data_IF_303115504519
#
_entry.id   IF_303115504519
#
_cell.length_a   1.000
_cell.length_b   1.000
_cell.length_c   1.000
_cell.angle_alpha   90.00
_cell.angle_beta   90.00
_cell.angle_gamma   90.00
#
_symmetry.space_group_name_H-M   'P 1'
#
loop_
_entity.id
_entity.type
_entity.pdbx_description
1 polymer ?
#
# COMPACT_ATOMS: atom_id res chain seq x y z
N UNK A 1 -3.75 -39.85 -15.49
CA UNK A 1 -4.16 -38.66 -15.31
C UNK A 1 -3.62 -37.63 -14.04
N UNK A 2 -3.93 -38.50 -12.77
CA UNK A 2 -3.83 -37.68 -11.93
C UNK A 2 -2.03 -37.58 -11.26
N UNK A 3 -1.09 -38.17 -11.70
CA UNK A 3 0.16 -37.88 -11.59
C UNK A 3 0.92 -36.57 -12.32
N UNK A 4 0.22 -36.61 -13.62
CA UNK A 4 0.30 -35.20 -14.66
C UNK A 4 -0.48 -33.98 -13.63
N UNK A 5 -1.47 -34.10 -13.04
CA UNK A 5 -2.02 -33.09 -12.37
C UNK A 5 -0.98 -32.33 -10.88
N UNK A 6 -0.69 -33.62 -10.38
CA UNK A 6 0.39 -33.40 -8.69
C UNK A 6 1.86 -33.28 -9.78
N UNK A 7 2.24 -33.09 -10.59
CA UNK A 7 3.58 -32.52 -11.75
C UNK A 7 3.08 -30.92 -11.69
N UNK A 8 2.43 -30.81 -12.76
CA UNK A 8 1.74 -29.98 -13.13
C UNK A 8 1.35 -28.55 -11.65
N UNK A 9 1.08 -28.84 -10.62
CA UNK A 9 0.59 -28.28 -9.52
C UNK A 9 2.04 -27.89 -8.48
N UNK A 10 3.20 -28.57 -8.60
CA UNK A 10 4.18 -28.88 -8.15
C UNK A 10 5.51 -27.81 -8.97
N UNK A 11 4.51 -27.87 -10.29
CA UNK A 11 5.82 -26.88 -11.61
C UNK A 11 5.29 -25.10 -10.51
N UNK A 12 3.96 -25.65 -10.97
CA UNK A 12 3.36 -23.63 -10.54
C UNK A 12 3.70 -23.29 -9.24
N UNK A 13 4.06 -23.97 -8.65
CA UNK A 13 4.10 -23.62 -7.28
C UNK A 13 5.87 -22.83 -6.87
N UNK A 14 6.46 -24.25 -7.47
CA UNK A 14 7.92 -23.70 -7.75
C UNK A 14 8.35 -22.25 -8.65
N UNK A 15 7.27 -21.87 -9.10
CA UNK A 15 7.50 -20.76 -10.65
C UNK A 15 7.16 -19.92 -9.58
N UNK A 16 6.09 -19.73 -8.28
CA UNK A 16 5.86 -18.50 -8.08
C UNK A 16 6.19 -18.16 -7.04
N UNK A 17 7.28 -19.40 -6.37
CA UNK A 17 7.78 -19.11 -4.93
C UNK A 17 9.33 -18.54 -5.77
N UNK A 18 10.04 -18.89 -6.88
CA UNK A 18 11.27 -17.96 -7.56
C UNK A 18 10.38 -16.78 -7.88
N UNK A 19 10.23 -16.31 -8.54
CA UNK A 19 9.18 -14.95 -9.01
C UNK A 19 8.92 -14.25 -7.43
N UNK A 20 8.51 -14.97 -6.73
CA UNK A 20 8.82 -14.08 -5.68
C UNK A 20 9.53 -13.42 -5.01
N UNK A 21 10.79 -14.69 -4.77
CA UNK A 21 11.48 -14.38 -4.07
C UNK A 21 12.80 -13.40 -5.50
N UNK A 22 12.47 -13.61 -6.24
CA UNK A 22 13.58 -13.03 -7.33
C UNK A 22 12.75 -11.25 -7.34
N UNK A 23 11.64 -11.02 -7.22
CA UNK A 23 10.55 -9.89 -7.30
C UNK A 23 11.14 -8.95 -5.63
N UNK A 24 11.62 -9.96 -4.61
CA UNK A 24 11.92 -9.01 -3.05
C UNK A 24 13.48 -8.90 -3.43
N UNK A 25 14.19 -9.75 -4.07
CA UNK A 25 15.76 -9.40 -4.03
C UNK A 25 16.23 -8.73 -4.74
N UNK A 26 15.07 -7.93 -5.93
CA UNK A 26 15.85 -7.33 -6.88
C UNK A 26 15.12 -5.64 -6.01
N UNK A 27 13.98 -5.79 -5.49
CA UNK A 27 13.67 -4.47 -4.59
C UNK A 27 14.24 -3.90 -3.34
N UNK A 28 15.29 -5.41 -2.71
CA UNK A 28 15.92 -4.80 -1.81
C UNK A 28 17.27 -4.12 -2.32
N UNK A 29 17.48 -5.20 -3.29
CA UNK A 29 18.85 -4.68 -3.83
C UNK A 29 18.96 -3.27 -4.53
N UNK A 30 17.93 -2.66 -5.77
CA UNK A 30 17.63 -1.68 -5.73
C UNK A 30 17.55 -0.45 -4.68
N UNK A 31 16.87 -0.98 -3.64
CA UNK A 31 16.43 -0.10 -2.35
C UNK A 31 18.01 0.09 -1.39
N UNK A 32 18.87 -0.63 -1.66
CA UNK A 32 20.28 -0.76 -0.97
C UNK A 32 21.31 -0.24 -1.80
N UNK A 33 21.09 0.00 -3.15
CA UNK A 33 21.63 0.21 -3.98
C UNK A 33 21.64 2.26 -3.98
N UNK A 34 20.32 2.30 -4.09
CA UNK A 34 19.73 3.66 -3.68
C UNK A 34 19.86 4.29 -2.41
N UNK A 35 20.44 3.58 -1.85
CA UNK A 35 20.33 4.14 0.32
C UNK A 35 21.85 4.11 0.46
N UNK A 36 22.93 3.52 -0.26
CA UNK A 36 24.40 3.48 -0.38
C UNK A 36 24.66 5.35 -0.87
N UNK A 37 23.89 5.00 -1.83
CA UNK A 37 24.83 6.18 -3.38
C UNK A 37 23.72 7.57 -2.94
N UNK A 38 23.01 7.39 -2.04
CA UNK A 38 22.36 8.89 -1.33
C UNK A 38 22.57 9.35 -0.28
N UNK A 39 23.32 8.94 0.33
CA UNK A 39 23.73 8.90 1.96
C UNK A 39 22.25 9.36 2.91
N UNK A 40 22.03 8.78 2.45
CA UNK A 40 20.47 8.80 2.99
C UNK A 40 20.61 7.21 4.15
N UNK A 41 20.36 7.00 5.00
CA UNK A 41 19.91 6.33 6.32
C UNK A 41 19.14 5.11 6.09
N UNK A 42 18.05 5.46 5.40
CA UNK A 42 17.15 4.20 5.65
C UNK A 42 15.69 5.15 4.60
N UNK A 43 16.16 6.35 4.40
CA UNK A 43 15.31 6.85 3.60
C UNK A 43 13.74 7.06 4.89
N UNK A 44 12.27 7.30 3.83
CA UNK A 44 10.90 7.22 5.18
C UNK A 44 11.12 6.28 6.45
N UNK A 45 11.46 5.13 5.83
CA UNK A 45 11.67 3.69 7.22
C UNK A 45 12.62 4.65 8.36
N UNK A 46 13.69 5.40 7.68
CA UNK A 46 14.62 5.59 8.67
C UNK A 46 14.12 6.14 10.15
N UNK A 47 12.44 6.87 10.09
CA UNK A 47 11.80 7.51 11.64
C UNK A 47 11.45 6.17 12.30
N UNK A 48 11.33 5.16 11.45
CA UNK A 48 10.53 3.83 12.57
C UNK A 48 11.19 3.37 12.75
N UNK A 49 12.38 3.12 12.57
CA UNK A 49 13.62 2.25 12.48
C UNK A 49 14.51 2.80 13.79
N UNK A 50 14.88 4.33 13.60
CA UNK A 50 15.36 5.56 14.63
C UNK A 50 14.71 5.05 15.73
N UNK A 51 13.22 4.94 15.55
CA UNK A 51 12.47 5.38 16.66
C UNK A 51 12.01 4.02 17.56
N UNK A 52 12.44 3.08 16.83
CA UNK A 52 12.48 2.04 17.00
C UNK A 52 13.89 1.40 18.37
N UNK A 53 14.73 1.87 18.23
CA UNK A 53 16.19 2.21 18.59
C UNK A 53 15.95 2.75 19.57
N UNK A 54 15.25 3.98 19.73
CA UNK A 54 15.36 4.94 20.97
C UNK A 54 13.96 4.29 22.12
N UNK A 55 13.00 3.46 21.44
CA UNK A 55 12.30 2.95 22.38
C UNK A 55 13.08 1.41 23.07
N UNK A 56 13.66 1.18 22.73
CA UNK A 56 14.38 0.17 23.25
C UNK A 56 15.53 0.16 24.08
N UNK A 57 16.26 1.79 24.18
CA UNK A 57 16.93 2.41 24.90
C UNK A 57 16.34 3.33 26.11
N UNK A 58 15.43 3.02 26.38
CA UNK A 58 14.33 3.20 27.05
C UNK A 58 13.74 4.88 27.04
N UNK A 59 13.82 5.61 25.95
CA UNK A 59 14.12 6.95 25.54
C UNK A 59 12.53 7.11 25.01
N UNK A 60 11.98 8.67 24.54
CA UNK A 60 11.10 8.64 24.00
C UNK A 60 11.20 9.05 22.52
N UNK A 61 11.00 8.35 21.42
CA UNK A 61 11.39 8.74 20.14
C UNK A 61 10.64 10.06 19.75
N UNK A 62 9.51 10.26 20.56
CA UNK A 62 9.01 11.65 20.04
C UNK A 62 9.05 12.93 20.35
N UNK A 63 9.91 12.62 21.44
CA UNK A 63 10.52 13.95 22.49
C UNK A 63 12.03 14.23 21.91
N UNK A 64 12.80 13.18 21.41
CA UNK A 64 14.04 12.77 20.06
C UNK A 64 13.97 13.44 18.88
N UNK A 65 13.30 12.89 18.00
CA UNK A 65 13.04 13.07 17.08
C UNK A 65 12.27 14.09 16.46
N UNK A 66 13.02 15.05 16.50
CA UNK A 66 12.21 16.54 16.11
C UNK A 66 13.05 17.77 15.86
N UNK A 67 12.69 18.54 15.04
CA UNK A 67 13.73 19.77 14.37
C UNK A 67 14.61 20.40 15.49
N UNK A 68 15.76 20.77 14.92
CA UNK A 68 16.83 21.00 15.96
C UNK A 68 16.95 19.51 17.02
N UNK A 69 16.63 18.31 17.30
CA UNK A 69 16.71 17.73 17.96
C UNK A 69 17.91 17.21 17.76
N UNK A 70 18.66 15.74 18.65
CA UNK A 70 19.91 15.37 18.48
C UNK A 70 20.23 14.54 17.42
N UNK A 71 19.18 14.06 16.79
CA UNK A 71 19.17 13.38 15.26
C UNK A 71 18.90 14.10 13.77
N UNK A 72 19.59 13.47 13.07
CA UNK A 72 20.42 14.45 11.77
C UNK A 72 18.74 14.74 10.88
N UNK A 73 17.70 14.34 11.16
CA UNK A 73 16.64 14.59 10.56
C UNK A 73 15.43 16.08 11.15
N UNK A 74 16.08 17.01 10.58
CA UNK A 74 15.52 18.46 10.85
C UNK A 74 13.89 18.36 10.63
N UNK A 75 12.91 17.30 11.36
CA UNK A 75 11.40 16.63 11.50
C UNK A 75 10.96 16.13 12.17
N UNK A 76 9.79 15.67 12.45
CA UNK A 76 9.30 15.30 13.71
C UNK A 76 8.97 14.00 13.01
N UNK A 77 8.57 13.07 14.09
CA UNK A 77 8.59 11.53 14.31
C UNK A 77 6.85 11.37 13.59
N UNK A 78 6.42 11.78 12.75
CA UNK A 78 5.35 10.91 12.05
C UNK A 78 4.83 10.22 11.86
N UNK A 79 5.38 8.95 12.69
CA UNK A 79 5.00 7.55 12.53
C UNK A 79 3.88 6.96 13.86
N UNK A 80 2.86 6.42 13.82
CA UNK A 80 2.32 5.77 14.96
C UNK A 80 3.55 4.91 15.45
N UNK A 81 3.34 4.91 17.00
CA UNK A 81 4.40 3.89 17.57
C UNK A 81 3.99 2.03 17.29
N UNK A 82 2.80 1.92 16.39
CA UNK A 82 2.51 0.56 16.19
C UNK A 82 4.14 0.45 14.49
N UNK A 83 3.86 1.60 14.10
CA UNK A 83 5.32 1.44 12.97
C UNK A 83 6.71 1.01 13.66
N UNK A 84 7.07 1.50 14.87
CA UNK A 84 8.24 1.26 15.52
C UNK A 84 8.37 -0.21 16.19
N UNK A 85 7.06 -0.88 16.43
CA UNK A 85 7.35 -2.31 16.91
C UNK A 85 7.21 -2.87 15.47
N UNK A 86 6.88 -3.02 14.22
CA UNK A 86 6.96 -3.04 13.23
C UNK A 86 8.87 -3.47 12.89
N UNK A 87 9.25 -1.79 13.09
CA UNK A 87 10.76 -1.78 12.69
C UNK A 87 11.88 -2.98 13.87
N UNK A 88 11.19 -3.42 15.24
CA UNK A 88 12.12 -3.51 16.08
C UNK A 88 12.53 -4.89 15.33
N UNK A 89 12.62 -5.63 14.71
CA UNK A 89 13.46 -6.80 13.94
C UNK A 89 14.22 -6.24 13.56
N UNK A 90 14.77 -5.46 12.71
CA UNK A 90 15.61 -4.50 11.93
C UNK A 90 16.49 -3.70 12.73
N UNK A 91 16.17 -3.40 14.33
CA UNK A 91 17.38 -2.45 14.75
C UNK A 91 18.73 -3.23 14.88
N UNK A 92 19.23 -4.43 14.58
CA UNK A 92 20.43 -4.70 14.76
C UNK A 92 21.25 -4.43 13.51
N UNK A 93 20.35 -3.52 12.49
CA UNK A 93 21.19 -3.81 11.05
C UNK A 93 20.93 -2.54 10.83
N UNK A 94 22.48 -2.02 10.10
CA UNK A 94 22.98 -0.56 9.56
C UNK A 94 21.47 -0.14 9.02
N UNK A 95 21.43 0.64 8.60
CA UNK A 95 20.21 1.99 8.24
C UNK A 95 19.67 1.25 6.83
N UNK A 96 20.82 1.38 5.89
CA UNK A 96 20.30 0.90 4.65
C UNK A 96 20.23 -0.62 4.46
N UNK A 97 20.66 -1.50 5.20
CA UNK A 97 20.71 -3.13 5.16
C UNK A 97 19.05 -3.46 5.54
N UNK A 98 18.86 -2.83 6.65
CA UNK A 98 17.31 -2.50 7.14
C UNK A 98 16.69 -1.85 6.59
N UNK A 99 16.62 -1.27 5.63
CA UNK A 99 15.49 -0.04 4.44
C UNK A 99 15.74 -1.23 3.49
N UNK A 100 16.66 -1.93 2.89
CA UNK A 100 16.48 -2.93 1.94
C UNK A 100 15.76 -4.31 2.42
N UNK A 101 15.98 -4.87 3.97
CA UNK A 101 15.41 -5.90 4.13
C UNK A 101 13.71 -5.51 4.33
N UNK A 102 13.60 -4.58 4.84
CA UNK A 102 12.13 -4.15 4.99
C UNK A 102 11.56 -3.95 3.11
N UNK A 103 11.36 -3.06 2.82
CA UNK A 103 11.29 -3.14 1.36
C UNK A 103 11.44 -4.52 0.64
N UNK A 104 12.02 -5.88 0.41
CA UNK A 104 12.45 -7.33 0.15
C UNK A 104 11.38 -7.56 0.75
N UNK A 105 11.18 -7.73 2.04
CA UNK A 105 10.43 -8.78 2.75
C UNK A 105 8.57 -7.83 2.71
N UNK A 106 8.56 -6.80 2.42
CA UNK A 106 7.57 -5.94 2.00
C UNK A 106 6.83 -6.59 0.71
N UNK A 107 7.99 -6.35 -0.25
CA UNK A 107 7.62 -6.90 -1.90
C UNK A 107 7.57 -8.29 -2.05
N UNK A 108 8.33 -9.31 -1.65
CA UNK A 108 7.65 -10.69 -1.38
C UNK A 108 6.70 -11.01 -0.92
N UNK A 109 5.82 -10.43 0.43
CA UNK A 109 4.72 -10.45 0.96
C UNK A 109 3.68 -9.96 0.11
N UNK A 110 3.67 -8.63 -0.64
CA UNK A 110 2.74 -8.64 -2.16
C UNK A 110 2.95 -9.14 -2.72
N UNK A 111 3.81 -9.58 -3.64
CA UNK A 111 3.73 -10.87 -5.26
C UNK A 111 3.08 -11.39 -4.54
N UNK A 112 3.57 -12.75 -3.25
CA UNK A 112 3.00 -13.87 -2.69
C UNK A 112 1.57 -13.41 -2.63
N UNK A 113 0.89 -12.83 -1.90
CA UNK A 113 -0.49 -12.77 -2.08
C UNK A 113 -1.25 -12.38 -3.14
N UNK A 114 -0.36 -11.70 -4.26
CA UNK A 114 -1.42 -11.59 -5.53
C UNK A 114 -1.36 -12.79 -6.41
N UNK A 115 0.20 -13.84 -6.31
CA UNK A 115 0.01 -14.61 -6.86
C UNK A 115 -0.95 -15.62 -6.38
N UNK A 116 -1.08 -15.82 -5.04
CA UNK A 116 -1.84 -16.77 -3.99
C UNK A 116 -3.41 -16.73 -4.72
N UNK A 117 -3.91 -15.12 -4.99
CA UNK A 117 -5.11 -14.86 -5.34
C UNK A 117 -5.28 -15.08 -6.98
N UNK A 118 -4.24 -15.40 -7.30
CA UNK A 118 -4.48 -16.17 -9.17
C UNK A 118 -4.33 -14.66 -10.15
N UNK A 119 -4.11 -13.40 -8.99
CA UNK A 119 -4.34 -12.26 -9.87
C UNK A 119 -2.71 -11.97 -10.65
N UNK A 120 -2.25 -12.61 -11.58
CA UNK A 120 -0.98 -12.42 -12.53
C UNK A 120 -0.69 -11.56 -13.19
N UNK A 121 -1.89 -10.53 -13.91
CA UNK A 121 -2.11 -9.32 -14.52
C UNK A 121 -1.44 -8.16 -13.04
N UNK A 122 -1.58 -8.46 -12.11
CA UNK A 122 -1.79 -7.54 -11.16
C UNK A 122 -0.23 -7.55 -10.57
N UNK A 123 0.93 -8.40 -11.48
CA UNK A 123 1.97 -8.56 -10.98
C UNK A 123 3.06 -7.05 -12.18
N UNK A 124 2.13 -6.29 -13.37
CA UNK A 124 2.48 -5.74 -13.57
C UNK A 124 2.54 -4.07 -12.28
N UNK A 125 1.93 -4.12 -10.97
CA UNK A 125 1.97 -3.24 -10.27
C UNK A 125 3.77 -2.82 -9.67
N UNK A 126 4.68 -4.01 -9.92
CA UNK A 126 5.74 -3.68 -9.74
C UNK A 126 6.35 -3.05 -10.90
N UNK A 127 6.16 -2.48 -11.75
CA UNK A 127 6.42 -1.66 -12.60
C UNK A 127 5.83 0.00 -12.70
N UNK A 128 4.74 -0.26 -11.86
CA UNK A 128 4.14 1.31 -11.80
C UNK A 128 4.83 2.10 -10.84
N UNK A 129 4.68 3.65 -11.58
CA UNK A 129 5.21 4.77 -10.53
C UNK A 129 5.28 4.65 -9.32
N UNK A 130 4.09 4.25 -8.47
CA UNK A 130 3.95 4.51 -7.06
C UNK A 130 4.70 2.89 -6.38
N UNK A 131 4.74 1.71 -6.79
CA UNK A 131 5.71 0.63 -6.91
C UNK A 131 7.09 1.56 -6.29
N UNK A 132 8.16 2.10 -7.64
CA UNK A 132 9.28 2.28 -7.66
C UNK A 132 9.44 3.96 -7.05
N UNK A 133 8.79 4.55 -6.64
CA UNK A 133 8.87 5.43 -5.51
C UNK A 133 8.62 4.72 -4.53
N UNK A 134 8.14 4.16 -4.05
CA UNK A 134 7.86 3.12 -2.63
C UNK A 134 9.23 2.44 -2.30
N UNK A 135 10.30 1.92 -3.15
CA UNK A 135 11.24 1.22 -3.33
C UNK A 135 12.38 3.34 -2.70
N UNK A 136 11.98 3.80 -3.74
CA UNK A 136 13.06 4.89 -3.92
C UNK A 136 13.06 5.43 -2.10
N UNK A 137 11.99 5.37 -1.86
CA UNK A 137 11.51 6.26 -0.57
C UNK A 137 11.73 5.30 0.64
N UNK A 138 11.47 4.00 0.60
CA UNK A 138 11.53 2.81 1.28
C UNK A 138 10.11 3.30 2.45
N UNK A 139 8.78 2.89 1.73
CA UNK A 139 7.17 3.28 1.59
C UNK A 139 7.00 1.72 2.42
N UNK A 140 6.10 2.14 3.49
CA UNK A 140 5.01 0.89 3.90
C UNK A 140 3.82 0.63 2.76
N UNK A 141 4.06 1.34 1.85
CA UNK A 141 2.72 1.11 0.76
C UNK A 141 2.60 -0.67 0.68
N UNK A 142 3.62 -1.02 0.12
CA UNK A 142 3.96 -2.09 -0.59
C UNK A 142 3.14 -3.62 0.91
N UNK A 143 3.89 -3.16 2.23
CA UNK A 143 3.71 -3.75 3.41
C UNK A 143 1.85 -4.15 3.48
N UNK A 144 1.57 -2.66 3.72
CA UNK A 144 -0.06 -2.22 3.85
C UNK A 144 -0.89 -3.03 2.66
N UNK A 145 -0.55 -2.84 1.61
CA UNK A 145 -1.17 -3.60 0.53
C UNK A 145 -1.08 -4.72 0.43
N UNK A 146 -0.41 -5.85 0.88
CA UNK A 146 -0.02 -7.23 0.77
C UNK A 146 -1.13 -7.44 2.35
N UNK A 147 -1.10 -7.02 2.71
CA UNK A 147 -2.34 -6.88 3.87
C UNK A 147 -3.75 -7.19 3.36
N UNK A 148 -4.00 -6.49 2.61
CA UNK A 148 -5.53 -7.09 1.53
C UNK A 148 -5.63 -8.49 1.80
N UNK A 149 -4.40 -9.14 0.79
CA UNK A 149 -4.42 -10.97 0.92
C UNK A 149 -3.92 -11.44 2.20
N UNK A 150 -3.01 -10.87 2.94
CA UNK A 150 -2.29 -11.38 3.98
C UNK A 150 -3.11 -10.79 5.20
N UNK A 151 -4.33 -11.70 6.05
CA UNK A 151 -5.09 -11.36 7.27
C UNK A 151 -3.71 -11.26 8.45
N UNK A 152 -2.34 -12.01 8.54
CA UNK A 152 -2.14 -12.10 9.31
C UNK A 152 -0.86 -10.66 9.52
N UNK A 153 -0.92 -9.93 8.25
CA UNK A 153 -0.49 -8.67 8.20
C UNK A 153 -1.23 -7.68 9.47
N UNK A 154 -2.22 -7.88 9.67
CA UNK A 154 -3.04 -6.97 10.17
C UNK A 154 -2.63 -6.36 11.15
N UNK A 155 -1.34 -6.89 12.10
CA UNK A 155 -0.77 -6.12 12.88
C UNK A 155 0.07 -4.80 12.04
N UNK A 156 0.39 -4.94 11.44
CA UNK A 156 1.13 -3.64 10.61
C UNK A 156 0.34 -2.88 9.87
N UNK A 157 -0.80 -2.81 9.82
CA UNK A 157 -2.04 -2.11 9.07
C UNK A 157 -1.68 -0.87 9.89
N UNK A 158 -1.75 -0.70 11.71
CA UNK A 158 -1.81 0.80 11.96
C UNK A 158 -0.22 1.55 11.96
N UNK A 159 0.56 0.46 11.52
CA UNK A 159 2.02 1.34 11.08
C UNK A 159 1.95 2.60 9.87
N UNK A 160 0.60 2.14 8.94
CA UNK A 160 0.11 3.52 7.94
C UNK A 160 -0.97 3.94 8.24
N UNK A 161 -1.87 4.96 9.44
CA UNK A 161 -2.87 4.80 9.30
C UNK A 161 -4.21 5.04 7.96
N UNK A 162 -3.21 5.77 7.71
CA UNK A 162 -4.04 6.46 6.03
C UNK A 162 -4.54 5.41 4.97
N UNK A 163 -3.77 4.54 4.74
CA UNK A 163 -3.63 3.65 3.87
C UNK A 163 -4.21 2.14 4.60
N UNK A 164 -3.82 1.45 6.03
CA UNK A 164 -4.39 0.71 6.80
C UNK A 164 -5.96 0.66 7.02
N UNK A 165 -6.37 2.24 6.77
CA UNK A 165 -7.96 2.04 7.04
C UNK A 165 -8.97 1.70 5.62
N UNK A 166 -8.17 2.01 4.53
CA UNK A 166 -8.58 1.92 3.27
C UNK A 166 -8.22 0.39 3.36
N UNK A 167 -7.73 -0.19 3.70
CA UNK A 167 -7.36 -1.61 3.57
C UNK A 167 -8.61 -2.24 4.32
N UNK A 168 -8.54 -2.10 5.39
CA UNK A 168 -9.63 -2.78 6.47
C UNK A 168 -11.00 -2.26 6.22
N UNK A 169 -11.36 -1.33 5.64
CA UNK A 169 -12.97 -0.90 4.89
C UNK A 169 -12.79 -1.53 3.73
N UNK A 170 -11.95 -1.91 2.75
CA UNK A 170 -12.17 -2.52 1.38
C UNK A 170 -12.67 -3.87 1.56
N UNK A 171 -11.21 -4.51 2.56
CA UNK A 171 -11.07 -5.86 2.74
C UNK A 171 -11.30 -6.30 4.22
N UNK A 172 -12.67 -6.26 4.62
CA UNK A 172 -12.90 -6.35 6.00
C UNK A 172 -12.63 -8.23 6.26
N UNK A 173 -11.79 -8.61 7.09
CA UNK A 173 -11.49 -9.44 7.64
C UNK A 173 -10.99 -9.49 9.39
N UNK A 174 -11.98 -10.25 10.02
CA UNK A 174 -12.01 -10.23 11.77
C UNK A 174 -10.32 -10.60 11.89
N UNK A 175 -9.75 -11.44 11.49
CA UNK A 175 -8.35 -11.88 11.74
C UNK A 175 -7.18 -10.49 11.67
N UNK A 176 -7.68 -9.66 10.34
CA UNK A 176 -6.91 -8.49 10.21
C UNK A 176 -7.44 -7.59 11.17
N UNK A 177 -8.47 -7.13 11.61
CA UNK A 177 -8.99 -6.18 12.24
C UNK A 177 -8.71 -6.47 13.73
N UNK A 178 -8.99 -7.50 14.24
CA UNK A 178 -7.76 -8.29 15.87
C UNK A 178 -6.84 -7.81 16.12
N UNK A 179 -6.37 -8.13 14.62
CA UNK A 179 -4.30 -7.93 14.95
C UNK A 179 -3.92 -6.65 14.94
N UNK A 180 -5.10 -5.75 13.70
CA UNK A 180 -4.76 -4.29 14.16
C UNK A 180 -5.15 -3.45 15.04
N UNK A 181 -6.15 -3.72 16.18
CA UNK A 181 -6.70 -3.77 17.47
C UNK A 181 -5.22 -4.06 18.50
N UNK A 182 -4.54 -5.27 18.13
CA UNK A 182 -3.99 -6.00 19.42
C UNK A 182 -2.80 -5.08 19.46
N UNK A 183 -2.32 -4.63 17.93
CA UNK A 183 -0.92 -3.69 17.51
C UNK A 183 -1.35 -1.99 18.44
N UNK A 184 -2.00 -1.87 17.92
CA UNK A 184 -2.85 -0.79 18.89
C UNK A 184 -2.62 -0.81 20.14
N UNK A 185 -3.00 -1.47 20.97
CA UNK A 185 -3.27 -2.22 22.09
C UNK A 185 -2.24 -2.17 23.06
N UNK A 186 -1.31 -3.05 21.89
CA UNK A 186 0.26 -3.16 22.62
C UNK A 186 1.22 -2.10 22.77
N UNK A 187 1.01 -1.11 21.80
CA UNK A 187 1.40 0.00 21.86
C UNK A 187 1.12 1.05 22.10
N UNK A 188 0.19 1.40 23.23
CA UNK A 188 -0.70 1.94 24.31
C UNK A 188 -0.13 1.35 25.20
N UNK A 189 0.20 -0.06 25.71
CA UNK A 189 0.51 -0.06 26.64
C UNK A 189 2.13 0.26 26.93
N UNK A 190 2.59 -0.17 26.30
CA UNK A 190 4.37 0.71 26.35
C UNK A 190 4.75 2.11 26.11
N UNK A 191 3.60 2.73 25.18
CA UNK A 191 3.94 4.12 25.42
C UNK A 191 1.84 5.06 25.69
N UNK A 192 1.45 5.04 26.96
CA UNK A 192 -0.11 5.55 26.32
C UNK A 192 -0.36 7.14 26.21
N UNK A 193 1.22 7.89 25.70
CA UNK A 193 0.82 9.11 25.12
C UNK A 193 1.28 9.32 24.17
N UNK A 194 1.55 8.05 23.19
CA UNK A 194 2.33 8.43 21.82
C UNK A 194 0.77 9.12 21.25
N UNK A 195 -0.57 8.77 20.95
CA UNK A 195 -1.48 9.09 20.09
C UNK A 195 -1.23 10.90 20.51
N UNK A 196 -1.34 11.25 21.50
CA UNK A 196 -0.47 12.71 22.02
C UNK A 196 -0.22 13.28 20.78
N UNK A 197 1.55 12.76 21.29
CA UNK A 197 2.25 13.13 20.70
C UNK A 197 2.58 13.11 19.17
N UNK A 198 1.99 12.15 18.72
CA UNK A 198 1.61 12.21 17.33
C UNK A 198 0.66 13.24 16.69
N UNK A 199 -0.42 13.25 17.41
CA UNK A 199 -1.24 14.36 16.81
C UNK A 199 -0.64 15.85 17.07
N UNK A 200 0.23 16.10 18.25
CA UNK A 200 1.01 17.55 18.13
C UNK A 200 2.03 18.13 16.83
N UNK A 201 2.79 16.92 16.14
CA UNK A 201 3.93 16.45 15.33
C UNK A 201 2.58 17.35 13.46
N UNK A 202 1.30 16.02 13.72
CA UNK A 202 0.82 16.34 12.36
C UNK A 202 0.67 17.46 12.18
N UNK A 203 0.65 18.58 12.31
CA UNK A 203 -0.17 19.92 11.40
C UNK A 203 1.36 20.49 10.44
N UNK A 204 2.18 20.12 11.15
CA UNK A 204 3.72 20.38 10.29
C UNK A 204 3.87 19.43 9.20
N UNK A 205 3.05 18.20 8.89
CA UNK A 205 3.25 17.64 8.04
C UNK A 205 2.27 18.01 6.46
N UNK A 206 2.71 18.10 5.35
CA UNK A 206 2.56 18.53 3.97
C UNK A 206 1.59 17.45 3.90
N UNK A 207 0.22 16.81 3.56
CA UNK A 207 -0.73 16.12 2.99
C UNK A 207 -2.00 16.22 2.01
N UNK A 208 -2.29 15.61 1.06
CA UNK A 208 -2.93 16.00 0.07
C UNK A 208 -4.41 15.00 0.59
N UNK A 209 -5.09 15.61 0.27
CA UNK A 209 -6.67 14.94 0.53
C UNK A 209 -7.55 15.05 -0.69
N UNK A 210 -7.35 13.92 -1.10
CA UNK A 210 -7.55 13.65 -2.59
C UNK A 210 -9.09 14.28 -3.27
N UNK A 211 -10.15 14.17 -2.00
CA UNK A 211 -11.51 14.63 -2.00
C UNK A 211 -11.10 16.14 -2.36
N UNK A 212 -10.93 16.73 -1.51
CA UNK A 212 -10.68 18.42 -1.24
C UNK A 212 -9.91 19.19 -3.11
N UNK A 213 -9.41 18.06 -4.08
CA UNK A 213 -9.13 18.65 -5.52
C UNK A 213 -9.99 18.12 -6.78
N UNK A 214 -9.91 19.13 -7.85
CA UNK A 214 -10.50 19.07 -8.64
C UNK A 214 -10.94 17.80 -9.01
N UNK A 215 -10.38 16.75 -8.99
CA UNK A 215 -10.32 15.23 -9.35
C UNK A 215 -11.30 14.40 -8.13
N UNK A 216 -11.23 14.93 -7.07
CA UNK A 216 -11.93 13.99 -6.04
C UNK A 216 -13.66 14.04 -6.96
N UNK A 217 -14.35 14.83 -7.09
CA UNK A 217 -15.63 15.26 -6.88
C UNK A 217 -16.13 14.30 -7.46
N UNK A 218 -15.32 13.66 -8.80
CA UNK A 218 -15.69 12.48 -9.74
C UNK A 218 -15.86 11.41 -8.75
N UNK A 219 -14.81 11.18 -8.31
CA UNK A 219 -14.33 9.81 -7.54
C UNK A 219 -15.63 9.32 -6.45
N UNK A 220 -16.02 10.58 -5.65
CA UNK A 220 -17.31 10.07 -4.94
C UNK A 220 -18.59 9.59 -5.50
N UNK A 221 -18.23 9.23 -7.37
CA UNK A 221 -19.37 8.48 -7.91
C UNK A 221 -19.00 7.12 -7.54
N UNK A 222 -17.90 6.42 -7.45
CA UNK A 222 -17.67 4.86 -6.68
C UNK A 222 -18.46 4.91 -5.76
N UNK A 223 -19.01 5.50 -4.88
CA UNK A 223 -19.66 5.36 -3.47
C UNK A 223 -21.38 4.86 -3.93
N UNK A 224 -20.94 5.33 -5.17
CA UNK A 224 -22.71 3.94 -5.75
C UNK A 224 -22.73 2.76 -5.58
N UNK A 225 -21.72 2.23 -5.89
CA UNK A 225 -20.89 0.97 -5.92
C UNK A 225 -20.33 0.42 -4.32
N UNK A 226 -21.06 0.82 -2.91
CA UNK A 226 -19.82 0.83 -1.96
C UNK A 226 -19.80 -0.81 -1.72
N UNK A 227 -20.70 -1.59 -2.11
CA UNK A 227 -20.95 -3.29 -2.20
C UNK A 227 -19.48 -3.64 -2.52
N UNK A 228 -19.21 -3.08 -3.77
CA UNK A 228 -17.77 -3.25 -4.19
C UNK A 228 -16.62 -3.32 -3.22
N UNK A 229 -15.64 -4.33 -3.38
CA UNK A 229 -14.52 -3.53 -2.42
C UNK A 229 -13.29 -2.66 -2.94
N UNK A 230 -13.65 -2.58 -4.87
CA UNK A 230 -12.93 -1.78 -5.48
C UNK A 230 -13.41 -0.49 -5.18
N UNK A 231 -14.50 -0.46 -4.96
CA UNK A 231 -15.39 1.58 -4.86
C UNK A 231 -14.46 1.97 -3.38
N UNK A 232 -15.12 0.85 -2.15
CA UNK A 232 -14.67 1.09 -1.06
C UNK A 232 -13.49 1.56 -0.85
N UNK A 233 -12.14 1.03 -1.77
CA UNK A 233 -11.02 1.15 -1.80
C UNK A 233 -10.84 2.34 -2.14
N UNK A 234 -11.52 3.18 -3.39
CA UNK A 234 -10.82 3.97 -4.07
C UNK A 234 -11.52 5.41 -3.13
N UNK A 235 -13.04 5.56 -3.01
CA UNK A 235 -13.82 6.05 -2.18
C UNK A 235 -12.82 6.76 -0.45
N UNK A 236 -12.35 5.71 0.47
CA UNK A 236 -11.69 5.96 1.26
C UNK A 236 -10.66 5.75 1.21
N UNK A 237 -9.97 5.69 0.27
CA UNK A 237 -8.38 6.19 -0.14
C UNK A 237 -8.32 8.06 -0.67
N UNK A 238 -9.84 8.22 -1.40
CA UNK A 238 -10.08 9.71 -1.49
C UNK A 238 -10.09 10.35 -0.34
N UNK A 239 -10.85 9.78 0.81
CA UNK A 239 -10.98 10.70 2.20
C UNK A 239 -10.17 11.06 2.73
N UNK A 240 -8.93 10.28 2.72
CA UNK A 240 -8.09 10.28 4.07
C UNK A 240 -6.65 10.78 3.26
N UNK A 241 -5.99 11.11 4.33
CA UNK A 241 -4.85 12.09 3.63
C UNK A 241 -3.52 11.26 2.81
N UNK A 242 -2.87 12.06 2.21
CA UNK A 242 -1.79 11.44 1.19
C UNK A 242 -0.59 12.45 0.89
N UNK A 243 0.57 11.03 1.03
CA UNK A 243 1.67 11.67 -0.27
C UNK A 243 1.72 11.38 -1.26
N UNK A 244 2.48 12.22 -2.26
CA UNK A 244 2.17 11.84 -3.88
C UNK A 244 2.96 10.70 -4.16
N UNK A 245 2.29 10.25 -4.91
CA UNK A 245 2.99 8.86 -5.48
C UNK A 245 2.73 7.57 -5.07
N UNK A 246 3.45 7.36 -3.89
CA UNK A 246 3.59 6.06 -3.20
C UNK A 246 2.67 5.97 -2.72
N UNK A 247 1.76 6.15 -1.69
CA UNK A 247 0.60 6.19 -1.42
C UNK A 247 -0.97 5.12 -2.31
N UNK A 248 -0.44 5.61 -3.61
CA UNK A 248 -1.35 5.04 -4.47
C UNK A 248 -1.21 3.72 -4.86
N UNK A 249 -0.61 2.80 -4.31
CA UNK A 249 0.15 1.48 -5.10
C UNK A 249 -1.12 1.00 -4.61
N UNK A 250 -2.17 1.16 -3.64
CA UNK A 250 -3.39 -0.03 -2.81
C UNK A 250 -4.82 0.37 -4.04
N UNK A 251 -4.44 1.73 -4.79
CA UNK A 251 -5.38 1.70 -5.89
C UNK A 251 -5.07 0.78 -7.43
N UNK A 252 -4.17 -0.34 -7.18
CA UNK A 252 -3.44 -1.08 -8.69
C UNK A 252 -3.77 -2.45 -7.74
N UNK A 253 -5.11 -2.03 -6.61
CA UNK A 253 -5.78 -3.63 -6.48
C UNK A 253 -7.50 -3.54 -7.05
N UNK A 254 -7.26 -2.18 -7.62
CA UNK A 254 -8.99 -2.18 -8.37
C UNK A 254 -9.23 -3.22 -9.57
N UNK A 255 -7.74 -2.86 -11.17
CA UNK A 255 -8.03 -3.68 -12.13
C UNK A 255 -7.79 -4.72 -12.07
N UNK A 256 -8.83 -5.39 -12.79
CA UNK A 256 -9.48 -7.04 -12.94
C UNK A 256 -8.85 -7.50 -14.21
N UNK A 257 -8.33 -6.91 -15.52
CA UNK A 257 -7.70 -7.30 -16.34
C UNK A 257 -6.64 -7.21 -16.61
N UNK A 258 -5.85 -7.10 -17.57
CA UNK A 258 -4.76 -7.30 -18.01
C UNK A 258 -4.70 -5.45 -18.63
N UNK A 259 -5.57 -5.64 -19.55
CA UNK A 259 -5.88 -4.03 -19.97
C UNK A 259 -5.76 -3.13 -18.63
N UNK A 260 -6.91 -2.97 -17.71
CA UNK A 260 -7.30 -1.90 -17.01
C UNK A 260 -5.94 -1.73 -15.92
N UNK A 261 -4.81 -2.99 -15.72
CA UNK A 261 -3.28 -2.75 -15.02
C UNK A 261 -2.50 -2.27 -16.14
N UNK A 262 -2.46 -2.27 -17.39
CA UNK A 262 -1.73 -1.55 -18.38
C UNK A 262 -1.90 -0.04 -18.80
N UNK A 263 -3.24 0.57 -18.70
CA UNK A 263 -4.02 1.72 -18.54
C UNK A 263 -3.29 1.74 -17.22
N UNK A 264 -3.34 1.62 -15.87
CA UNK A 264 -2.78 2.13 -14.36
C UNK A 264 -1.20 2.61 -14.05
N UNK A 265 -0.67 1.22 -14.95
CA UNK A 265 0.94 1.31 -15.25
C UNK A 265 1.28 2.61 -15.88
N UNK A 266 1.03 2.70 -16.84
CA UNK A 266 0.99 3.72 -17.99
C UNK A 266 0.36 5.19 -17.15
N UNK A 267 -0.78 5.31 -16.87
CA UNK A 267 -1.19 6.38 -16.37
C UNK A 267 -0.53 6.89 -14.93
N UNK A 268 0.07 6.52 -14.14
CA UNK A 268 0.94 6.40 -13.01
C UNK A 268 2.60 7.14 -13.51
N UNK A 269 2.96 6.60 -14.76
CA UNK A 269 4.33 7.01 -15.23
C UNK A 269 3.53 8.87 -15.90
N UNK A 270 2.79 8.53 -16.94
CA UNK A 270 2.00 9.67 -17.39
C UNK A 270 1.59 10.68 -16.43
N UNK A 271 1.23 10.41 -14.65
CA UNK A 271 1.12 11.53 -14.37
C UNK A 271 2.40 12.28 -13.69
N UNK A 272 3.27 11.58 -13.35
CA UNK A 272 4.69 11.73 -12.87
C UNK A 272 5.52 12.79 -14.12
N UNK A 273 4.92 12.58 -15.11
CA UNK A 273 5.23 13.16 -16.71
C UNK A 273 4.19 14.70 -16.15
N UNK A 274 3.94 14.44 -15.82
CA UNK A 274 2.42 15.96 -16.48
C UNK A 274 2.83 16.96 -15.18
N UNK A 275 3.26 16.25 -14.17
CA UNK A 275 3.42 16.73 -12.40
C UNK A 275 4.93 17.39 -12.96
N UNK A 276 6.19 16.83 -13.54
CA UNK A 276 7.33 17.26 -13.83
C UNK A 276 6.92 18.71 -15.06
N UNK A 277 6.36 18.71 -16.18
CA UNK A 277 5.97 19.55 -17.34
C UNK A 277 5.09 20.74 -16.25
N UNK A 278 3.94 20.28 -15.52
CA UNK A 278 3.59 21.63 -14.87
C UNK A 278 3.83 22.31 -13.68
N UNK A 279 4.84 21.47 -13.28
CA UNK A 279 5.42 21.77 -11.85
C UNK A 279 4.32 21.50 -10.64
N UNK A 280 3.42 20.68 -10.97
CA UNK A 280 2.64 20.24 -10.11
C UNK A 280 1.85 18.56 -9.75
N UNK A 281 2.51 17.98 -8.33
CA UNK A 281 2.75 16.92 -8.32
C UNK A 281 1.31 16.56 -8.31
N UNK A 282 0.26 17.06 -7.93
CA UNK A 282 -1.35 16.71 -8.15
C UNK A 282 -1.66 15.60 -9.15
N UNK A 283 -1.02 16.31 -10.36
CA UNK A 283 -1.11 15.41 -12.05
C UNK A 283 -0.63 14.17 -11.54
N UNK A 284 0.07 13.42 -10.61
CA UNK A 284 0.37 12.17 -10.03
C UNK A 284 -0.78 11.39 -9.46
N UNK A 285 -1.55 11.93 -9.06
CA UNK A 285 -2.53 11.66 -7.93
C UNK A 285 -3.61 11.51 -8.70
N UNK A 286 -4.06 12.39 -9.70
CA UNK A 286 -5.74 12.61 -10.81
C UNK A 286 -5.33 11.83 -11.70
N UNK A 287 -4.06 11.43 -12.56
CA UNK A 287 -4.14 10.16 -13.37
C UNK A 287 -4.52 9.20 -12.92
N UNK A 288 -3.75 8.47 -11.41
CA UNK A 288 -4.45 6.86 -10.83
C UNK A 288 -5.75 7.23 -9.98
N UNK A 289 -6.07 8.28 -9.75
CA UNK A 289 -7.55 8.01 -9.14
C UNK A 289 -8.86 7.82 -10.33
N UNK A 290 -8.29 8.94 -11.40
CA UNK A 290 -9.44 9.07 -12.50
C UNK A 290 -9.38 7.59 -13.57
N UNK A 291 -8.27 6.74 -13.74
CA UNK A 291 -8.33 5.69 -14.06
C UNK A 291 -8.60 4.32 -12.94
N UNK A 292 -8.61 4.49 -11.91
CA UNK A 292 -8.81 3.70 -10.67
C UNK A 292 -10.56 3.90 -10.90
N UNK A 293 -11.00 4.79 -10.92
CA UNK A 293 -12.67 5.18 -11.53
C UNK A 293 -12.68 4.87 -12.50
N UNK A 294 -12.15 5.18 -13.56
CA UNK A 294 -12.58 4.39 -14.81
C UNK A 294 -12.70 2.43 -14.64
N UNK A 295 -11.91 2.03 -14.19
CA UNK A 295 -11.91 0.62 -14.03
C UNK A 295 -13.02 0.56 -13.21
N UNK A 296 -13.65 0.86 -11.78
CA UNK A 296 -14.31 0.52 -11.19
C UNK A 296 -16.02 0.71 -12.63
N UNK A 297 -16.10 1.60 -13.30
CA UNK A 297 -17.50 2.26 -13.80
C UNK A 297 -17.17 0.96 -14.86
N UNK A 298 -16.24 0.89 -15.52
CA UNK A 298 -16.11 -0.19 -16.50
C UNK A 298 -16.57 -1.72 -15.95
N UNK A 299 -16.07 -2.34 -14.59
CA UNK A 299 -16.61 -3.39 -14.29
C UNK A 299 -18.10 -3.19 -13.87
N UNK A 300 -18.16 -2.25 -13.30
CA UNK A 300 -19.95 -1.99 -13.01
C UNK A 300 -20.91 -2.56 -14.13
N UNK A 301 -20.32 -1.63 -15.46
CA UNK A 301 -21.24 -1.30 -16.61
C UNK A 301 -20.80 -3.32 -17.00
N UNK A 302 -19.94 -3.74 -16.99
CA UNK A 302 -20.24 -4.90 -17.32
C UNK A 302 -20.81 -6.17 -16.78
N UNK A 303 -20.89 -6.16 -15.19
CA UNK A 303 -21.85 -6.59 -14.37
C UNK A 303 -23.49 -6.36 -14.51
N UNK A 304 -24.08 -5.23 -14.49
CA UNK A 304 -25.21 -4.83 -14.55
C UNK A 304 -25.21 -5.33 -16.09
N UNK A 305 -24.99 -5.56 -17.11
CA UNK A 305 -24.94 -5.92 -18.74
C UNK A 305 -24.99 -7.51 -18.63
N UNK A 306 -24.19 -8.37 -17.56
CA UNK A 306 -24.56 -9.41 -17.63
C UNK A 306 -25.62 -10.21 -16.61
N UNK A 307 -25.84 -8.96 -16.06
CA UNK A 307 -27.62 -9.82 -15.07
C UNK A 307 -28.59 -9.69 -15.57
N UNK A 308 -28.66 -8.10 -16.92
CA UNK A 308 -29.92 -8.07 -18.06
C UNK A 308 -29.52 -9.47 -18.89
N UNK A 309 -28.72 -10.17 -19.46
CA UNK A 309 -28.40 -10.91 -20.21
C UNK A 309 -29.17 -12.08 -19.56
N UNK A 310 -28.78 -12.61 -18.32
CA UNK A 310 -29.36 -13.78 -16.99
C UNK A 310 -30.87 -13.51 -17.31
N UNK A 311 -31.27 -12.53 -17.09
CA UNK A 311 -32.71 -11.99 -16.71
C UNK A 311 -34.12 -12.52 -18.21
N UNK A 312 -33.21 -11.90 -19.50
CA UNK A 312 -33.57 -12.20 -20.27
C UNK A 312 -33.87 -13.67 -20.92
N UNK A 313 -32.65 -14.61 -20.80
CA UNK A 313 -32.79 -15.39 -21.15
C UNK A 313 -33.55 -16.87 -19.63
N UNK A 314 -33.66 -16.43 -19.00
CA UNK A 314 -34.56 -16.85 -17.59
C UNK A 314 -36.59 -16.84 -18.39
N UNK A 315 -36.29 -15.18 -18.53
CA UNK A 315 -37.72 -14.92 -18.92
C UNK A 315 -37.92 -15.77 -19.86
N UNK A 316 -37.15 -15.90 -21.25
CA UNK A 316 -37.23 -16.95 -22.45
C UNK A 316 -37.61 -18.25 -22.06
N UNK A 317 -37.39 -18.80 -21.01
CA UNK A 317 -37.56 -20.30 -20.74
C UNK A 317 -38.99 -20.19 -19.54
N UNK A 318 -39.19 -19.60 -19.33
CA UNK A 318 -40.51 -19.43 -18.68
C UNK A 318 -41.69 -19.10 -19.33
N UNK A 319 -41.47 -19.26 -20.73
CA UNK A 319 -42.83 -19.33 -21.83
C UNK A 319 -42.97 -20.43 -22.79
N UNK A 320 -43.01 -21.88 -22.03
CA UNK A 320 -43.46 -22.73 -22.14
C UNK A 320 -43.99 -23.75 -21.62
#
# INVERSE_FOLDING_TARGET
>A
MVQNRIRQVSRSDHMHLVLTIAVGLISALVTYVRLLNGDIVAADFTWAWRGARLLVEGSDPYELIRPEGAYPYNDYLYYPLPALLVALPLIPFAGPFAGAIFVGISSVLLCWGLLKEQRKHSLLLFLSAPYVYALISVQWSPLITAAAFLPVLGFCIPAKPNLGIAILIAYPHPRRIALAALSVLISLIIMPTWPLALFRSLPAHLNYVPLFNWFGLPVVLAALFWSRSAARLLVVMACVPQRLVYDQLALFLIPQTLRQMVMMVIGSWLGIFLGLIFDNGIWSLSCVYLLALACVLIQERASIARHMESWSNNAGRMRW
#
